data_IF_192988884346
#
_entry.id   IF_192988884346
#
_cell.length_a   1.000
_cell.length_b   1.000
_cell.length_c   1.000
_cell.angle_alpha   90.00
_cell.angle_beta   90.00
_cell.angle_gamma   90.00
#
_symmetry.space_group_name_H-M   'P 1'
#
loop_
_entity.id
_entity.type
_entity.pdbx_description
1 polymer ?
#
# COMPACT_ATOMS: atom_id res chain seq x y z
N UNK A 1 -23.87 1.45 27.27
CA UNK A 1 -24.11 1.51 26.16
C UNK A 1 -22.54 1.00 25.64
N UNK A 2 -22.46 -0.30 24.83
CA UNK A 2 -21.21 -0.33 24.48
C UNK A 2 -20.96 -0.24 22.98
N UNK A 3 -20.31 0.59 22.83
CA UNK A 3 -20.09 1.35 21.29
C UNK A 3 -18.51 0.75 21.01
N UNK A 4 -18.05 0.46 19.50
CA UNK A 4 -16.53 -0.31 19.25
C UNK A 4 -16.64 1.02 18.30
N UNK A 5 -15.15 1.95 18.31
CA UNK A 5 -14.60 2.97 17.68
C UNK A 5 -13.70 2.14 16.68
N UNK A 6 -13.53 2.19 15.31
CA UNK A 6 -12.48 2.06 14.61
C UNK A 6 -12.00 3.28 13.93
N UNK A 7 -10.46 2.87 14.73
CA UNK A 7 -9.36 4.32 14.32
C UNK A 7 -8.41 3.84 13.50
N UNK A 8 -7.47 4.48 12.48
CA UNK A 8 -6.33 4.17 12.17
C UNK A 8 -5.07 3.45 12.77
N UNK A 9 -4.31 2.61 12.53
CA UNK A 9 -2.89 2.45 13.06
C UNK A 9 -1.99 3.62 12.64
N UNK A 10 -2.24 4.53 11.59
CA UNK A 10 -1.14 5.21 11.66
C UNK A 10 -0.03 5.10 10.00
N UNK A 11 1.27 4.53 10.26
CA UNK A 11 2.10 4.40 9.42
C UNK A 11 2.03 3.02 8.80
N UNK A 12 1.44 2.51 8.07
CA UNK A 12 2.05 0.91 7.87
C UNK A 12 3.26 1.01 6.59
N UNK A 13 4.12 -0.18 6.91
CA UNK A 13 5.29 -0.64 6.09
C UNK A 13 4.70 -1.87 5.67
N UNK A 14 4.45 -1.89 4.24
CA UNK A 14 4.21 -2.96 3.19
C UNK A 14 4.85 -3.62 2.04
N UNK A 15 5.59 -4.94 2.68
CA UNK A 15 6.56 -5.55 1.66
C UNK A 15 6.10 -6.07 0.65
N UNK A 16 6.12 -6.17 -0.70
CA UNK A 16 5.55 -6.50 -1.91
C UNK A 16 6.28 -8.06 -3.01
N UNK A 17 5.81 -9.20 -2.84
CA UNK A 17 6.17 -10.42 -3.77
C UNK A 17 6.46 -9.51 -5.22
N UNK A 18 7.59 -10.73 -5.48
CA UNK A 18 8.07 -10.72 -7.40
C UNK A 18 6.81 -10.91 -8.15
N UNK A 19 6.00 -11.89 -7.79
CA UNK A 19 4.92 -12.87 -8.57
C UNK A 19 3.88 -11.97 -9.43
N UNK A 20 3.15 -10.76 -8.74
CA UNK A 20 2.29 -9.98 -9.21
C UNK A 20 2.60 -8.70 -8.72
N UNK A 21 3.50 -7.87 -8.50
CA UNK A 21 4.29 -7.01 -8.15
C UNK A 21 2.61 -5.80 -7.86
N UNK A 22 1.92 -5.63 -8.80
CA UNK A 22 1.30 -4.43 -9.35
C UNK A 22 0.03 -4.82 -8.48
N UNK A 23 -0.42 -5.95 -8.67
CA UNK A 23 -1.57 -6.63 -7.96
C UNK A 23 -1.54 -6.56 -6.39
N UNK A 24 -0.76 -7.09 -6.23
CA UNK A 24 -0.26 -6.78 -4.82
C UNK A 24 0.03 -5.85 -3.95
N UNK A 25 0.75 -5.27 -4.47
CA UNK A 25 1.21 -3.68 -3.82
C UNK A 25 -0.27 -3.33 -3.70
N UNK A 26 -1.59 -3.24 -4.97
CA UNK A 26 -2.77 -2.30 -4.56
C UNK A 26 -3.49 -3.16 -3.40
N UNK A 27 -3.69 -4.77 -3.42
CA UNK A 27 -4.30 -5.23 -2.35
C UNK A 27 -3.93 -4.51 -0.92
N UNK A 28 -2.71 -4.59 -1.45
CA UNK A 28 -2.55 -3.92 0.59
C UNK A 28 -2.28 -2.41 0.84
N UNK A 29 -2.45 -1.61 -0.50
CA UNK A 29 -2.17 -0.45 0.03
C UNK A 29 -3.49 0.01 -0.44
N UNK A 30 -4.36 -0.19 -1.26
CA UNK A 30 -6.00 0.30 -0.98
C UNK A 30 -7.16 0.49 0.40
N UNK A 31 -6.55 -0.88 1.15
CA UNK A 31 -7.67 -1.21 2.68
C UNK A 31 -6.50 -0.35 2.98
N UNK A 32 -5.56 0.01 3.44
CA UNK A 32 -4.53 0.47 4.36
C UNK A 32 -4.71 2.11 4.15
N UNK A 33 -5.29 2.58 2.89
CA UNK A 33 -5.54 4.27 2.90
C UNK A 33 -6.80 3.81 3.11
N UNK A 34 -8.06 2.97 2.52
CA UNK A 34 -9.33 3.65 2.80
C UNK A 34 -9.86 3.48 3.94
N UNK A 35 -9.05 2.78 5.03
CA UNK A 35 -8.88 2.30 6.57
C UNK A 35 -8.45 4.37 7.08
N UNK A 36 -7.67 4.95 6.10
CA UNK A 36 -7.11 6.15 6.51
C UNK A 36 -5.52 5.83 7.50
N UNK A 37 -4.91 5.16 6.71
CA UNK A 37 -3.62 4.72 7.46
C UNK A 37 -2.70 5.38 6.39
N UNK A 38 -1.56 5.47 6.75
CA UNK A 38 -0.51 6.18 5.64
C UNK A 38 0.26 5.21 4.86
N UNK A 39 1.12 4.81 4.51
CA UNK A 39 1.43 4.02 3.46
C UNK A 39 2.74 3.69 3.05
N UNK A 40 3.93 3.06 3.68
CA UNK A 40 5.17 2.70 3.14
C UNK A 40 5.80 1.65 2.44
N UNK A 41 6.18 1.46 0.79
CA UNK A 41 6.07 0.54 0.34
C UNK A 41 7.86 -0.26 0.07
N UNK A 42 7.97 -1.53 -0.07
CA UNK A 42 9.25 -1.86 -0.39
C UNK A 42 8.96 -2.63 -1.49
N UNK A 43 9.10 -3.02 -2.64
CA UNK A 43 9.06 -3.05 -3.87
C UNK A 43 10.13 -4.95 -3.46
N UNK A 44 10.06 -5.49 -4.66
CA UNK A 44 10.85 -6.56 -4.84
C UNK A 44 11.39 -6.12 -5.75
N UNK A 45 13.18 -6.78 -5.28
CA UNK A 45 14.02 -6.39 -6.15
C UNK A 45 14.10 -6.82 -7.87
N UNK A 46 13.91 -8.03 -7.73
CA UNK A 46 13.57 -8.86 -8.95
C UNK A 46 12.77 -7.97 -10.08
N UNK A 47 11.75 -7.19 -9.78
CA UNK A 47 10.56 -6.60 -9.82
C UNK A 47 9.83 -5.91 -9.85
N UNK A 48 10.86 -4.49 -9.86
CA UNK A 48 10.75 -3.06 -9.20
C UNK A 48 9.39 -2.36 -10.24
N UNK A 49 9.85 -2.65 -11.49
CA UNK A 49 9.80 -1.59 -12.33
C UNK A 49 7.96 -1.11 -12.31
N UNK A 50 7.25 -1.85 -12.43
CA UNK A 50 5.48 -1.93 -12.40
C UNK A 50 5.28 -1.34 -11.10
N UNK A 51 5.67 -0.67 -10.04
CA UNK A 51 5.71 -0.56 -8.63
C UNK A 51 5.92 0.91 -9.01
N UNK A 52 7.59 1.03 -9.21
CA UNK A 52 7.91 2.16 -9.14
C UNK A 52 7.03 3.51 -9.99
N UNK A 53 6.93 2.92 -11.66
CA UNK A 53 6.02 3.34 -12.51
C UNK A 53 4.55 3.82 -11.59
N UNK A 54 3.71 3.27 -10.75
CA UNK A 54 2.74 3.55 -10.60
C UNK A 54 2.57 4.98 -9.21
N UNK A 55 4.07 4.55 -8.23
CA UNK A 55 3.96 5.47 -7.54
C UNK A 55 4.72 6.83 -8.17
N UNK A 56 5.34 7.13 -9.62
CA UNK A 56 5.16 8.14 -9.94
C UNK A 56 4.20 9.00 -10.70
N UNK A 57 3.35 8.33 -11.27
CA UNK A 57 1.81 8.26 -11.67
C UNK A 57 1.02 9.05 -10.53
N UNK A 58 0.97 8.25 -9.10
CA UNK A 58 0.19 8.86 -8.29
C UNK A 58 0.84 9.86 -7.75
N UNK A 59 2.43 10.16 -7.81
CA UNK A 59 2.86 11.25 -7.20
C UNK A 59 2.69 12.50 -8.70
N UNK A 60 2.57 12.45 -9.68
CA UNK A 60 2.12 13.24 -10.71
C UNK A 60 1.00 13.89 -10.95
N UNK A 61 -0.20 13.02 -9.92
CA UNK A 61 -1.36 13.95 -9.81
C UNK A 61 -1.51 14.38 -8.24
#
# INVERSE_FOLDING_TARGET
YNFVLREPIGVCGQIIPWNFPFLMAIWKMAPALAAGNTVVIKPATFTPLSLLKMTEIIHDT
#
